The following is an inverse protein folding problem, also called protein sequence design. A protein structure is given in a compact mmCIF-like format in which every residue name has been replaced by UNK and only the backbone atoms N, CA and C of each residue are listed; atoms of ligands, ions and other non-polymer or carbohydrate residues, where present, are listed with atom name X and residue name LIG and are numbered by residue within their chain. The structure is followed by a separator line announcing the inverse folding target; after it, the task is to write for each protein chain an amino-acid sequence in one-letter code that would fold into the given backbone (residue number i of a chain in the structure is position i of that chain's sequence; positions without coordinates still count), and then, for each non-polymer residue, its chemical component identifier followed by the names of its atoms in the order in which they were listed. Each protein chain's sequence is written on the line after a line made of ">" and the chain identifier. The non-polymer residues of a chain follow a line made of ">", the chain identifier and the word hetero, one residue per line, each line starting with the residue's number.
data_IF_911919121406
#
_entry.id   IF_911919121406
#
_cell.length_a   1.000
_cell.length_b   1.000
_cell.length_c   1.000
_cell.angle_alpha   90.00
_cell.angle_beta   90.00
_cell.angle_gamma   90.00
#
_symmetry.space_group_name_H-M   'P 1'
#
loop_
_entity.id
_entity.type
_entity.pdbx_description
1 polymer ?
#
# COMPACT_ATOMS: atom_id res chain seq x y z
N UNK A 1 -48.19 -19.20 -1.34
CA UNK A 1 -46.81 -18.47 -1.65
C UNK A 1 -46.14 -18.65 -1.12
N UNK A 2 -44.88 -18.60 -1.69
CA UNK A 2 -43.82 -18.94 -1.78
C UNK A 2 -42.53 -17.91 -0.77
N UNK A 3 -42.03 -17.77 -0.14
CA UNK A 3 -41.20 -16.62 0.81
C UNK A 3 -40.11 -16.47 -0.33
N UNK A 4 -39.92 -15.05 0.17
CA UNK A 4 -38.76 -14.63 -0.51
C UNK A 4 -37.49 -15.78 -0.64
N UNK A 5 -36.99 -16.25 0.61
CA UNK A 5 -35.93 -16.98 0.71
C UNK A 5 -36.03 -18.56 -0.29
N UNK A 6 -37.01 -18.81 0.00
CA UNK A 6 -37.70 -19.86 -1.09
C UNK A 6 -37.84 -19.69 -2.07
N UNK A 7 -38.07 -18.80 -2.92
CA UNK A 7 -37.76 -18.45 -4.18
C UNK A 7 -36.37 -18.37 -4.57
N UNK A 8 -35.55 -17.48 -3.79
CA UNK A 8 -34.16 -17.74 -3.88
C UNK A 8 -33.60 -19.00 -4.05
N UNK A 9 -33.57 -19.98 -3.51
CA UNK A 9 -33.10 -21.11 -3.07
C UNK A 9 -33.59 -21.45 -4.63
N UNK A 10 -34.61 -21.69 -5.11
CA UNK A 10 -35.13 -22.56 -6.20
C UNK A 10 -34.77 -21.70 -7.32
N UNK A 11 -34.73 -20.62 -7.42
CA UNK A 11 -33.80 -19.74 -8.59
C UNK A 11 -32.09 -20.14 -8.83
N UNK A 12 -31.32 -19.80 -7.20
CA UNK A 12 -30.07 -20.56 -6.93
C UNK A 12 -29.79 -22.47 -7.62
N UNK A 13 -31.07 -22.99 -7.44
CA UNK A 13 -30.55 -24.40 -7.77
C UNK A 13 -30.73 -24.41 -9.12
N UNK A 14 -32.01 -23.71 -9.75
CA UNK A 14 -32.36 -23.99 -10.84
C UNK A 14 -30.91 -23.24 -12.29
N UNK A 15 -30.04 -22.67 -11.38
CA UNK A 15 -29.21 -21.93 -12.75
C UNK A 15 -28.49 -22.99 -13.28
N UNK A 16 -28.16 -23.40 -14.66
CA UNK A 16 -27.17 -23.96 -15.05
C UNK A 16 -25.74 -23.73 -14.80
N UNK A 17 -25.03 -24.91 -14.30
CA UNK A 17 -23.58 -24.84 -14.26
C UNK A 17 -23.18 -24.45 -15.60
N UNK A 18 -22.21 -23.14 -15.38
CA UNK A 18 -21.55 -22.71 -16.36
C UNK A 18 -20.54 -23.88 -17.15
N UNK A 19 -20.22 -23.28 -18.72
CA UNK A 19 -19.18 -24.39 -18.91
C UNK A 19 -17.85 -23.35 -18.86
N UNK A 20 -16.41 -24.43 -18.60
CA UNK A 20 -15.48 -23.41 -18.24
C UNK A 20 -14.72 -23.61 -19.36
N UNK A 21 -13.82 -22.55 -19.79
CA UNK A 21 -12.93 -22.43 -21.16
C UNK A 21 -11.89 -22.04 -20.73
N UNK A 22 -10.68 -22.30 -21.65
CA UNK A 22 -9.53 -21.44 -21.40
C UNK A 22 -9.30 -20.53 -22.83
N UNK A 23 -9.32 -19.24 -22.49
CA UNK A 23 -9.53 -18.10 -23.51
C UNK A 23 -8.26 -17.43 -23.16
N UNK A 24 -8.01 -16.74 -24.67
CA UNK A 24 -6.73 -15.73 -24.67
C UNK A 24 -7.32 -14.34 -23.72
N UNK A 25 -6.29 -14.36 -23.15
CA UNK A 25 -5.96 -12.72 -21.91
C UNK A 25 -6.82 -11.79 -22.95
N UNK A 26 -6.37 -11.50 -23.93
CA UNK A 26 -7.11 -10.38 -25.18
C UNK A 26 -8.65 -10.81 -25.38
N UNK A 27 -8.76 -11.98 -25.21
CA UNK A 27 -10.70 -12.39 -25.58
C UNK A 27 -11.21 -12.26 -24.34
N UNK A 28 -10.71 -11.79 -23.30
CA UNK A 28 -11.12 -12.27 -21.58
C UNK A 28 -12.16 -11.17 -21.43
N UNK A 29 -12.68 -10.43 -22.09
CA UNK A 29 -13.31 -9.20 -21.69
C UNK A 29 -14.76 -9.25 -22.27
N UNK A 30 -15.47 -9.13 -20.45
CA UNK A 30 -17.16 -9.65 -20.24
C UNK A 30 -17.04 -10.82 -20.11
N UNK A 31 -15.99 -11.50 -19.97
CA UNK A 31 -15.93 -12.88 -19.37
C UNK A 31 -15.62 -12.97 -17.59
N UNK A 32 -16.33 -13.96 -17.57
CA UNK A 32 -16.05 -14.29 -15.41
C UNK A 32 -14.76 -15.16 -15.24
N UNK A 33 -14.21 -14.76 -14.52
CA UNK A 33 -13.13 -15.77 -14.27
C UNK A 33 -13.93 -17.42 -13.62
N UNK A 34 -13.61 -18.33 -13.86
CA UNK A 34 -13.75 -20.33 -13.13
C UNK A 34 -13.18 -20.29 -11.93
N UNK A 35 -12.24 -20.10 -12.06
CA UNK A 35 -11.32 -19.29 -10.48
C UNK A 35 -10.56 -18.67 -10.21
N UNK A 36 -10.42 -18.52 -8.79
CA UNK A 36 -9.51 -16.99 -8.09
C UNK A 36 -7.94 -17.62 -8.52
N UNK A 37 -7.83 -15.98 -9.10
CA UNK A 37 -6.29 -15.81 -9.06
C UNK A 37 -5.61 -15.37 -8.46
N UNK A 38 -4.37 -15.68 -8.07
CA UNK A 38 -3.54 -15.33 -6.72
C UNK A 38 -2.28 -14.28 -7.81
N UNK A 39 -1.86 -13.66 -7.19
CA UNK A 39 -0.97 -12.73 -7.46
C UNK A 39 0.39 -14.09 -6.47
N UNK A 40 1.85 -14.73 -7.62
CA UNK A 40 2.70 -15.78 -7.39
C UNK A 40 3.26 -14.46 -6.38
N UNK A 41 3.26 -13.64 -6.28
CA UNK A 41 4.62 -12.72 -4.87
C UNK A 41 3.36 -12.23 -4.81
N UNK A 42 3.83 -11.54 -3.29
CA UNK A 42 3.26 -10.24 -2.54
C UNK A 42 3.38 -8.96 -2.97
N UNK A 43 2.45 -8.15 -3.03
CA UNK A 43 1.93 -7.12 -2.92
C UNK A 43 2.02 -5.53 -2.28
N UNK A 44 2.45 -4.87 -2.17
CA UNK A 44 3.80 -4.80 -2.93
C UNK A 44 4.84 -5.50 -1.98
N UNK A 45 5.87 -5.50 -3.31
CA UNK A 45 6.86 -6.52 -3.07
C UNK A 45 7.72 -6.55 -1.73
N UNK A 46 7.49 -5.28 -0.64
CA UNK A 46 8.45 -4.85 -0.31
C UNK A 46 7.67 -3.80 0.67
N UNK A 47 7.92 -3.14 2.07
CA UNK A 47 7.46 -2.07 2.87
C UNK A 47 7.80 -1.20 1.65
N UNK A 48 6.65 -0.14 0.98
CA UNK A 48 6.90 1.04 0.85
C UNK A 48 6.30 2.33 1.25
N UNK A 49 6.80 3.58 0.77
CA UNK A 49 5.56 4.64 1.14
C UNK A 49 4.41 4.47 0.16
N UNK A 50 3.45 4.95 0.38
CA UNK A 50 2.12 5.27 -0.05
C UNK A 50 2.05 6.90 -0.24
N UNK A 51 3.25 7.51 0.05
CA UNK A 51 2.92 8.99 -0.10
C UNK A 51 4.21 9.34 -0.10
N UNK A 52 4.18 10.93 -0.15
CA UNK A 52 5.77 11.83 -0.26
C UNK A 52 5.68 12.26 0.94
N UNK A 53 6.76 12.22 1.59
CA UNK A 53 7.35 12.55 3.04
C UNK A 53 8.43 12.21 3.91
N UNK A 54 8.49 11.70 4.71
CA UNK A 54 10.05 11.38 5.50
C UNK A 54 9.58 10.24 6.56
N UNK A 55 10.60 9.05 6.53
CA UNK A 55 9.82 7.69 6.50
C UNK A 55 11.18 8.37 8.26
N UNK A 56 10.57 7.19 9.40
CA UNK A 56 11.14 7.92 10.67
C UNK A 56 10.53 6.58 11.44
N UNK A 57 11.15 6.90 12.32
CA UNK A 57 10.84 5.95 13.41
C UNK A 57 9.72 6.42 14.49
N UNK A 58 8.50 5.88 14.04
CA UNK A 58 7.29 6.34 15.11
C UNK A 58 7.66 6.51 16.26
N UNK A 59 8.43 6.14 17.16
CA UNK A 59 8.83 6.60 18.79
C UNK A 59 9.26 7.97 18.74
N UNK A 60 10.07 8.67 17.98
CA UNK A 60 10.51 9.72 17.16
C UNK A 60 9.55 10.68 17.24
N UNK A 61 8.61 10.63 17.44
CA UNK A 61 7.53 11.68 16.72
C UNK A 61 6.33 11.32 17.68
N UNK A 62 6.33 10.74 18.40
CA UNK A 62 4.99 10.18 19.54
C UNK A 62 4.17 11.43 20.10
N UNK A 63 4.93 12.55 20.15
CA UNK A 63 4.72 13.85 20.95
C UNK A 63 4.27 15.25 20.04
N UNK A 64 4.41 14.77 18.87
CA UNK A 64 4.79 15.72 17.65
C UNK A 64 3.56 16.50 17.55
N UNK A 65 3.43 17.52 17.57
CA UNK A 65 1.67 18.45 17.21
C UNK A 65 2.46 19.81 16.72
N UNK A 66 1.48 20.73 15.94
CA UNK A 66 1.87 21.86 15.77
C UNK A 66 2.05 22.47 16.41
N UNK A 67 2.00 22.73 17.99
CA UNK A 67 2.30 23.67 18.61
C UNK A 67 3.41 22.58 19.57
N UNK A 68 3.87 21.87 19.84
CA UNK A 68 5.40 20.94 19.90
C UNK A 68 6.65 20.44 18.90
N UNK A 69 6.82 20.80 17.70
CA UNK A 69 6.99 20.30 16.32
C UNK A 69 8.60 19.11 17.15
N UNK A 70 8.97 18.18 16.44
CA UNK A 70 9.98 17.51 16.90
C UNK A 70 11.15 17.63 15.53
N UNK A 71 12.22 18.24 16.04
CA UNK A 71 13.17 17.93 14.87
C UNK A 71 13.79 16.99 14.91
N UNK A 72 13.82 16.22 13.47
CA UNK A 72 14.90 14.99 13.15
C UNK A 72 15.91 15.69 11.85
N UNK A 73 16.99 14.99 12.20
CA UNK A 73 18.07 15.25 11.11
C UNK A 73 17.95 14.53 9.83
N UNK A 74 17.84 14.93 8.36
CA UNK A 74 17.52 14.33 7.10
C UNK A 74 18.76 13.55 6.94
N UNK A 75 18.83 12.40 7.12
CA UNK A 75 20.23 11.46 6.53
C UNK A 75 20.16 11.27 5.32
N UNK A 76 19.34 11.80 4.60
CA UNK A 76 19.05 11.73 2.69
C UNK A 76 17.86 11.48 2.17
N UNK A 77 17.58 10.49 1.12
CA UNK A 77 16.40 11.09 -0.06
C UNK A 77 16.49 9.67 -0.41
N UNK A 78 15.36 9.04 -0.26
CA UNK A 78 15.14 7.41 -0.94
C UNK A 78 13.64 7.73 -1.89
N UNK A 79 14.12 7.78 -3.11
CA UNK A 79 13.73 7.84 -4.62
C UNK A 79 12.75 7.04 -5.04
N UNK A 80 11.50 7.06 -5.74
CA UNK A 80 10.66 5.58 -5.98
C UNK A 80 11.43 4.90 -6.76
N UNK A 81 11.06 3.40 -6.75
CA UNK A 81 11.68 2.36 -7.14
C UNK A 81 13.59 2.11 -7.34
N UNK A 82 13.79 2.55 -6.17
CA UNK A 82 15.07 2.70 -5.50
C UNK A 82 15.33 1.98 -4.34
N UNK A 83 16.26 0.92 -4.23
CA UNK A 83 16.92 0.80 -2.57
C UNK A 83 17.26 1.56 -2.00
N UNK A 84 17.49 2.08 -0.88
CA UNK A 84 18.89 2.57 -0.02
C UNK A 84 19.36 1.56 1.56
N UNK A 85 21.02 2.02 1.33
CA UNK A 85 21.24 1.44 2.34
C UNK A 85 21.38 2.26 3.67
N UNK A 86 20.61 3.44 3.59
CA UNK A 86 20.34 4.45 4.90
C UNK A 86 19.56 3.59 6.10
N UNK A 87 20.17 3.85 7.35
CA UNK A 87 19.69 3.14 8.00
C UNK A 87 19.23 4.35 9.20
N UNK A 88 17.96 4.20 9.41
CA UNK A 88 17.18 5.65 10.17
C UNK A 88 17.11 4.93 11.78
N UNK A 89 18.31 5.76 12.70
CA UNK A 89 18.54 5.86 14.01
C UNK A 89 17.10 6.28 14.91
N UNK A 90 17.48 6.96 16.24
CA UNK A 90 17.15 7.95 17.17
C UNK A 90 17.41 9.36 16.43
N UNK A 91 16.15 10.09 16.37
CA UNK A 91 16.34 11.46 15.98
C UNK A 91 17.04 12.06 14.61
N UNK A 92 16.75 10.73 13.70
CA UNK A 92 16.79 10.50 12.37
C UNK A 92 15.64 10.39 11.38
N UNK A 93 15.50 11.01 9.98
CA UNK A 93 15.09 11.02 9.12
C UNK A 93 15.39 10.48 8.00
N UNK A 94 14.95 9.88 6.87
CA UNK A 94 14.66 10.07 5.33
C UNK A 94 13.69 10.98 4.69
N UNK A 95 14.01 11.12 3.73
CA UNK A 95 12.94 11.60 2.67
C UNK A 95 12.68 10.67 1.87
N UNK A 96 10.94 10.30 1.39
CA UNK A 96 10.79 9.54 0.80
C UNK A 96 9.96 9.61 -0.18
N UNK A 97 10.16 9.34 -1.46
CA UNK A 97 8.62 9.55 -2.33
C UNK A 97 8.08 8.49 -2.30
N UNK A 98 6.71 8.51 -3.01
CA UNK A 98 5.98 7.47 -3.49
C UNK A 98 6.41 6.08 -3.92
N UNK A 99 6.35 5.38 -3.40
CA UNK A 99 7.11 4.02 -3.98
C UNK A 99 7.98 3.46 -3.83
N UNK A 100 9.06 4.61 -2.72
CA UNK A 100 10.25 4.65 -2.42
C UNK A 100 10.24 3.15 -1.23
N UNK A 101 11.37 2.14 -1.31
CA UNK A 101 11.52 0.96 0.10
C UNK A 101 11.78 1.83 0.91
N UNK A 102 10.87 1.72 2.12
CA UNK A 102 11.23 2.31 3.51
C UNK A 102 12.36 1.53 4.12
N UNK A 103 13.30 2.64 4.05
CA UNK A 103 14.76 1.93 5.15
C UNK A 103 14.88 1.55 6.08
N UNK A 104 15.88 0.57 6.65
CA UNK A 104 16.19 0.28 7.73
C UNK A 104 15.56 0.93 9.32
N UNK A 105 15.06 0.55 9.93
CA UNK A 105 14.89 1.32 10.91
C UNK A 105 13.92 1.85 10.78
N UNK A 106 13.40 3.18 10.24
CA UNK A 106 11.74 3.10 9.87
C UNK A 106 11.00 2.26 9.79
N UNK A 107 10.13 2.93 10.58
CA UNK A 107 8.81 1.98 10.78
C UNK A 107 7.11 2.88 10.10
N UNK A 108 7.49 4.51 9.73
CA UNK A 108 6.55 4.99 9.64
C UNK A 108 6.88 6.07 8.47
N UNK A 109 6.04 6.56 7.89
CA UNK A 109 5.91 7.98 7.51
C UNK A 109 5.23 8.92 7.65
N UNK A 110 5.74 10.23 7.87
CA UNK A 110 5.33 11.12 8.21
C UNK A 110 4.97 12.13 6.86
N UNK A 111 3.52 12.29 6.22
CA UNK A 111 3.12 12.90 4.96
C UNK A 111 3.97 14.76 4.99
N UNK A 112 4.82 14.69 4.17
CA UNK A 112 5.39 15.81 4.22
C UNK A 112 4.65 17.38 4.21
N UNK A 113 3.34 17.46 4.05
CA UNK A 113 2.19 18.33 4.12
C UNK A 113 2.42 18.26 5.71
N UNK A 114 2.54 17.75 6.80
CA UNK A 114 2.78 17.41 7.88
C UNK A 114 4.12 17.82 8.77
N UNK A 115 4.92 18.58 7.77
CA UNK A 115 6.05 18.90 8.34
C UNK A 115 6.47 20.59 7.73
N UNK A 116 7.31 20.73 8.26
CA UNK A 116 8.25 22.19 7.50
C UNK A 116 8.66 21.86 5.99
N UNK A 117 8.43 20.70 5.20
CA UNK A 117 8.68 20.49 3.93
C UNK A 117 9.70 20.39 3.86
N UNK A 118 9.89 19.80 2.28
CA UNK A 118 11.23 19.36 1.66
C UNK A 118 12.02 20.63 2.11
N UNK A 119 13.58 20.60 1.83
CA UNK A 119 14.19 21.76 2.01
C UNK A 119 14.42 22.15 0.16
N UNK A 120 14.15 22.58 0.11
CA UNK A 120 14.43 23.50 -1.31
C UNK A 120 15.89 23.86 -1.34
N UNK A 121 16.71 23.02 -2.65
CA UNK A 121 17.68 23.26 -3.09
C UNK A 121 17.91 24.52 -3.73
#
# INVERSE_FOLDING_TARGET
>A
MITYFEAKEIINSSIPKSLEESIRFDQSLGRTLSNDIYSLFPQPRFDNSAMDGFAVRWQDTLNASNDTPIVLNVIGVVPAGKSSNLVVSEGHCTQIMTGGKLPIGANSVIMVENTSGFESE
#
